data_IF_761909946943
#
_entry.id   IF_761909946943
#
_cell.length_a   1.000
_cell.length_b   1.000
_cell.length_c   1.000
_cell.angle_alpha   90.00
_cell.angle_beta   90.00
_cell.angle_gamma   90.00
#
_symmetry.space_group_name_H-M   'P 1'
#
loop_
_entity.id
_entity.type
_entity.pdbx_description
1 polymer ?
#
# COMPACT_ATOMS: atom_id res chain seq x y z
N UNK A 1 -17.34 12.37 12.00
CA UNK A 1 -15.72 12.02 12.10
C UNK A 1 -14.89 12.30 10.60
N UNK A 2 -13.77 12.40 10.67
CA UNK A 2 -13.01 12.26 9.50
C UNK A 2 -11.81 11.63 9.46
N UNK A 3 -12.13 11.22 8.11
CA UNK A 3 -11.18 9.73 8.10
C UNK A 3 -10.05 9.63 6.73
N UNK A 4 -9.16 9.12 7.61
CA UNK A 4 -7.85 9.19 6.22
C UNK A 4 -7.57 7.89 5.40
N UNK A 5 -8.23 8.77 4.24
CA UNK A 5 -8.05 7.09 2.61
C UNK A 5 -6.26 7.28 2.28
N UNK A 6 -6.46 5.87 2.04
CA UNK A 6 -5.15 5.54 1.47
C UNK A 6 -5.60 4.35 0.76
N UNK A 7 -4.15 4.09 -0.44
CA UNK A 7 -3.97 3.57 -1.19
C UNK A 7 -3.52 2.43 -0.90
N UNK A 8 -3.55 1.16 -1.00
CA UNK A 8 -2.94 -0.12 -1.53
C UNK A 8 -2.17 -0.15 -2.95
N UNK A 9 -0.63 0.13 -2.86
CA UNK A 9 0.12 0.23 -4.17
C UNK A 9 0.23 -1.01 -5.14
N UNK A 10 0.38 -2.24 -4.43
CA UNK A 10 0.01 -3.59 -5.33
C UNK A 10 -1.80 -4.02 -5.97
N UNK A 11 -2.50 -3.81 -4.88
CA UNK A 11 -4.27 -3.84 -5.32
C UNK A 11 -4.78 -2.75 -5.83
N UNK A 12 -4.47 -1.52 -5.55
CA UNK A 12 -5.54 -0.15 -5.89
C UNK A 12 -6.57 0.05 -5.01
N UNK A 13 -6.66 -1.18 -3.90
CA UNK A 13 -7.28 -0.88 -3.18
C UNK A 13 -7.37 0.63 -2.09
N UNK A 14 -8.49 1.09 -1.42
CA UNK A 14 -8.93 1.91 -1.12
C UNK A 14 -9.61 1.63 0.34
N UNK A 15 -8.49 2.58 1.39
CA UNK A 15 -8.30 1.89 3.09
C UNK A 15 -8.70 3.50 3.97
N UNK A 16 -8.99 3.01 5.02
CA UNK A 16 -8.48 3.61 5.65
C UNK A 16 -7.87 3.58 7.24
N UNK A 17 -7.39 5.38 6.87
CA UNK A 17 -6.31 4.66 8.23
C UNK A 17 -6.42 4.72 9.85
N UNK A 18 -5.91 4.23 10.66
CA UNK A 18 -6.62 3.94 11.61
C UNK A 18 -5.65 4.53 12.86
N UNK A 19 -5.14 5.54 14.04
CA UNK A 19 -4.03 5.58 14.85
C UNK A 19 -3.39 6.49 14.25
N UNK A 20 -3.13 7.41 13.58
CA UNK A 20 -2.91 9.33 13.35
C UNK A 20 -3.80 9.93 13.22
N UNK A 21 -3.30 11.38 13.39
CA UNK A 21 -4.24 12.45 13.30
C UNK A 21 -3.95 13.25 11.81
N UNK A 22 -4.79 13.75 11.41
CA UNK A 22 -5.09 14.31 10.33
C UNK A 22 -3.76 15.40 9.39
N UNK A 23 -3.63 15.70 10.96
CA UNK A 23 -2.60 16.94 11.16
C UNK A 23 -0.95 16.47 10.58
N UNK A 24 -0.73 15.29 10.83
CA UNK A 24 0.24 14.76 10.89
C UNK A 24 0.80 14.00 9.24
N UNK A 25 -0.27 13.84 8.89
CA UNK A 25 -0.23 13.42 7.30
C UNK A 25 -0.70 14.13 6.07
N UNK A 26 0.05 14.25 5.05
CA UNK A 26 -0.37 14.91 3.98
C UNK A 26 -1.02 14.10 2.22
N UNK A 27 -1.37 14.26 1.88
CA UNK A 27 -1.69 13.66 0.72
C UNK A 27 -0.39 13.87 -0.20
N UNK A 28 -0.31 12.38 -0.52
CA UNK A 28 0.64 12.08 -1.36
C UNK A 28 1.37 11.19 -0.30
N UNK A 29 1.49 11.02 0.99
CA UNK A 29 2.63 10.34 1.90
C UNK A 29 2.56 9.24 1.61
N UNK A 30 3.62 8.24 1.97
CA UNK A 30 3.47 7.01 1.79
C UNK A 30 3.56 6.68 3.46
N UNK A 31 2.87 6.02 3.89
CA UNK A 31 2.92 5.06 5.27
C UNK A 31 2.84 4.01 5.21
N UNK A 32 3.77 3.67 6.23
CA UNK A 32 3.76 1.81 6.82
C UNK A 32 2.26 1.64 7.73
N UNK A 33 1.69 0.92 6.99
CA UNK A 33 0.60 0.28 8.11
C UNK A 33 0.41 -1.35 8.30
N UNK A 34 -0.36 -1.19 9.70
CA UNK A 34 -0.50 -2.71 9.96
C UNK A 34 -2.15 -2.98 9.17
N UNK A 35 -2.10 -4.15 8.19
CA UNK A 35 -3.16 -5.10 7.93
C UNK A 35 -3.15 -6.12 8.22
N UNK A 36 -4.75 -7.08 7.64
CA UNK A 36 -4.34 -8.21 8.44
C UNK A 36 -3.59 -9.19 7.73
N UNK A 37 -2.56 -8.31 6.31
CA UNK A 37 -1.78 -9.45 5.94
C UNK A 37 -0.32 -8.95 6.22
N UNK A 38 -0.12 -8.06 6.99
CA UNK A 38 1.08 -7.62 7.73
C UNK A 38 1.08 -6.26 7.53
N UNK A 39 2.62 -5.95 7.81
CA UNK A 39 3.16 -4.46 6.82
C UNK A 39 2.71 -4.26 6.03
N UNK A 40 2.47 -3.02 5.13
CA UNK A 40 2.23 -2.91 3.98
C UNK A 40 2.34 -1.39 3.73
N UNK A 41 2.67 -1.14 2.70
CA UNK A 41 3.02 0.56 2.14
C UNK A 41 1.72 0.76 1.73
N UNK A 42 1.23 1.78 1.98
CA UNK A 42 0.20 2.64 1.30
C UNK A 42 0.20 4.15 1.11
N UNK A 43 -0.67 4.88 -0.25
CA UNK A 43 -0.56 6.55 -0.70
C UNK A 43 -1.25 7.10 -0.27
N UNK A 44 -1.21 7.70 0.92
CA UNK A 44 -2.41 9.20 1.18
C UNK A 44 -3.25 9.73 -0.28
N UNK A 45 -4.23 9.33 -0.33
CA UNK A 45 -5.02 10.02 -0.72
C UNK A 45 -5.80 11.22 -0.33
N UNK A 46 -5.68 11.38 0.86
CA UNK A 46 -6.28 12.64 1.67
C UNK A 46 -7.09 12.28 2.73
N UNK A 47 -8.09 13.34 2.74
CA UNK A 47 -8.98 13.23 4.18
C UNK A 47 -10.46 13.45 3.48
N UNK A 48 -11.57 12.15 4.04
CA UNK A 48 -13.11 12.01 3.65
C UNK A 48 -13.83 11.76 4.81
N UNK A 49 -14.59 12.42 4.91
CA UNK A 49 -16.32 12.15 5.88
C UNK A 49 -16.60 10.50 5.62
N UNK A 50 -16.50 9.99 4.50
CA UNK A 50 -17.17 8.54 4.17
C UNK A 50 -16.34 7.59 5.11
N UNK A 51 -16.85 6.77 5.28
CA UNK A 51 -15.62 5.19 5.59
C UNK A 51 -15.01 4.23 4.72
N UNK A 52 -14.88 3.45 4.48
CA UNK A 52 -14.26 2.51 3.48
C UNK A 52 -14.29 1.47 4.45
N UNK A 53 -14.70 0.15 3.23
CA UNK A 53 -15.07 -1.05 4.11
C UNK A 53 -13.47 -1.84 4.44
N UNK A 54 -12.28 -1.15 3.77
CA UNK A 54 -10.87 -1.84 4.58
C UNK A 54 -10.72 -0.71 5.59
N UNK A 55 -9.80 -1.39 6.40
CA UNK A 55 -9.06 -0.34 7.40
C UNK A 55 -7.85 -1.06 7.89
N UNK A 56 -6.61 -0.24 8.27
CA UNK A 56 -5.39 -0.39 8.28
C UNK A 56 -5.08 0.49 9.63
N UNK A 57 -3.95 0.13 10.52
CA UNK A 57 -3.40 0.80 11.71
C UNK A 57 -2.13 1.53 11.19
N UNK A 58 -2.22 2.79 11.49
CA UNK A 58 -0.50 3.41 11.17
C UNK A 58 0.64 2.93 11.90
N UNK A 59 1.48 2.64 11.53
CA UNK A 59 2.94 2.31 12.46
C UNK A 59 3.29 3.70 12.16
N UNK A 60 3.95 3.60 11.19
CA UNK A 60 5.32 5.10 10.80
C UNK A 60 5.07 5.66 9.22
N UNK A 61 5.20 6.65 9.23
CA UNK A 61 5.66 6.98 7.72
C UNK A 61 6.84 6.52 7.10
N UNK A 62 6.37 6.14 5.73
CA UNK A 62 7.49 5.21 4.97
C UNK A 62 9.04 5.89 5.44
N UNK A 63 9.98 5.00 5.15
CA UNK A 63 11.44 5.70 5.00
C UNK A 63 11.39 5.47 3.80
N UNK A 64 13.00 5.97 2.95
CA UNK A 64 13.39 5.71 2.03
C UNK A 64 13.77 4.22 1.61
N UNK A 65 14.34 3.37 2.81
CA UNK A 65 14.45 2.27 2.51
C UNK A 65 13.07 1.30 2.16
N UNK A 66 11.84 1.10 3.18
CA UNK A 66 10.75 1.00 2.92
C UNK A 66 10.14 1.33 1.59
N UNK A 67 10.80 1.88 0.78
CA UNK A 67 9.83 2.83 -0.38
C UNK A 67 10.99 1.60 -1.66
N UNK A 68 12.46 1.44 -1.39
CA UNK A 68 13.81 0.81 -2.02
C UNK A 68 13.03 -1.01 -2.02
N UNK A 69 12.14 -0.80 -0.92
CA UNK A 69 12.35 -2.45 -0.93
C UNK A 69 10.76 -2.89 -1.50
N UNK A 70 9.53 -2.02 -1.35
CA UNK A 70 8.51 -1.83 -2.27
C UNK A 70 8.54 -2.02 -3.64
N UNK A 71 9.50 -1.03 -4.36
CA UNK A 71 10.05 -1.32 -5.43
C UNK A 71 11.24 -2.80 -6.04
N UNK A 72 11.95 -2.78 -5.18
CA UNK A 72 12.64 -4.29 -5.81
C UNK A 72 11.70 -5.12 -5.53
N UNK A 73 10.63 -5.38 -4.92
CA UNK A 73 9.41 -6.62 -4.67
C UNK A 73 8.88 -6.58 -5.99
N UNK A 74 8.06 -5.17 -6.36
CA UNK A 74 7.52 -5.12 -7.56
C UNK A 74 8.10 -5.37 -8.77
N UNK A 75 9.70 -5.29 -8.93
CA UNK A 75 10.51 -5.65 -10.15
C UNK A 75 10.63 -7.26 -10.08
N UNK A 76 10.93 -7.73 -9.20
CA UNK A 76 10.87 -9.31 -8.82
C UNK A 76 9.42 -9.74 -9.15
N UNK A 77 8.13 -9.53 -8.55
CA UNK A 77 7.55 -10.02 -9.16
C UNK A 77 6.91 -9.81 -10.71
N UNK A 78 7.43 -8.69 -11.39
CA UNK A 78 7.30 -8.60 -12.69
C UNK A 78 8.16 -9.44 -13.12
N UNK A 79 9.64 -9.69 -12.91
CA UNK A 79 10.32 -11.04 -13.32
C UNK A 79 9.65 -12.70 -13.36
N UNK A 80 9.31 -12.72 -12.47
CA UNK A 80 8.50 -13.66 -11.63
C UNK A 80 7.36 -13.86 -12.79
N UNK A 81 6.70 -13.02 -12.70
CA UNK A 81 5.28 -13.04 -13.69
C UNK A 81 6.16 -13.61 -15.17
N UNK A 82 6.90 -12.67 -16.07
CA UNK A 82 7.11 -13.14 -17.07
C UNK A 82 7.98 -14.64 -17.09
N UNK A 83 8.56 -14.87 -16.16
CA UNK A 83 9.06 -16.27 -16.04
C UNK A 83 7.74 -17.24 -16.36
N UNK A 84 6.83 -17.43 -15.27
CA UNK A 84 5.61 -17.82 -15.55
C UNK A 84 5.03 -17.64 -16.98
N UNK A 85 4.65 -17.07 -17.74
CA UNK A 85 4.06 -16.79 -19.15
C UNK A 85 4.69 -17.20 -19.88
N UNK A 86 6.05 -17.24 -19.98
CA UNK A 86 7.36 -18.20 -21.23
C UNK A 86 6.86 -19.58 -21.12
N UNK A 87 7.15 -20.35 -19.56
CA UNK A 87 7.15 -21.61 -19.25
C UNK A 87 5.57 -22.01 -19.44
N UNK A 88 4.15 -21.44 -19.73
CA UNK A 88 3.10 -21.68 -19.82
C UNK A 88 3.01 -21.55 -21.59
N UNK A 89 3.54 -21.39 -21.98
CA UNK A 89 3.87 -20.56 -23.66
C UNK A 89 4.64 -22.05 -24.18
N UNK A 90 6.02 -22.27 -23.49
CA UNK A 90 6.75 -23.59 -23.82
C UNK A 90 6.15 -24.24 -23.77
N UNK A 91 5.24 -25.36 -22.38
CA UNK A 91 4.62 -26.30 -22.33
C UNK A 91 3.68 -26.56 -22.17
N UNK A 92 2.49 -25.70 -22.58
CA UNK A 92 0.92 -25.30 -22.55
C UNK A 92 0.50 -25.89 -23.50
#
# INVERSE_FOLDING_TARGET
MSYIKARFQDTNKILQVEGVWEKDVLKGDYLVVQSEKGEEIVKVLGISKSTAPLKAYFLRKAKEEDLRKMKENEEKALEASEICKRKIAEHG
#
